data_IF_239884632341
#
_entry.id   IF_239884632341
#
_cell.length_a   1.000
_cell.length_b   1.000
_cell.length_c   1.000
_cell.angle_alpha   90.00
_cell.angle_beta   90.00
_cell.angle_gamma   90.00
#
_symmetry.space_group_name_H-M   'P 1'
#
loop_
_entity.id
_entity.type
_entity.pdbx_description
1 polymer ?
#
# COMPACT_ATOMS: atom_id res chain seq x y z
N UNK A 1 -25.05 34.76 -9.48
CA UNK A 1 -25.04 33.33 -9.44
C UNK A 1 -23.92 32.63 -10.06
N UNK A 2 -22.87 32.34 -9.14
CA UNK A 2 -21.43 32.09 -9.47
C UNK A 2 -21.72 30.65 -9.56
N UNK A 3 -21.86 29.72 -10.74
CA UNK A 3 -21.19 28.24 -10.82
C UNK A 3 -20.26 27.60 -10.25
N UNK A 4 -20.56 26.99 -9.07
CA UNK A 4 -19.32 26.79 -8.92
C UNK A 4 -19.26 25.41 -9.52
N UNK A 5 -18.09 25.11 -10.50
CA UNK A 5 -17.57 24.25 -11.28
C UNK A 5 -16.68 22.95 -10.03
N UNK A 6 -17.92 21.89 -10.46
CA UNK A 6 -17.69 20.80 -9.78
C UNK A 6 -16.62 20.43 -10.09
N UNK A 7 -15.17 20.56 -10.39
CA UNK A 7 -14.12 19.76 -10.98
C UNK A 7 -13.93 17.89 -10.15
N UNK A 8 -14.84 17.23 -10.82
CA UNK A 8 -14.78 15.75 -10.74
C UNK A 8 -13.04 15.10 -10.28
N UNK A 9 -12.53 15.45 -9.56
CA UNK A 9 -11.07 15.04 -9.51
C UNK A 9 -11.28 13.26 -9.42
N UNK A 10 -10.76 12.87 -10.47
CA UNK A 10 -10.47 11.56 -10.68
C UNK A 10 -9.95 10.74 -9.77
N UNK A 11 -10.48 9.61 -9.38
CA UNK A 11 -9.56 8.51 -8.14
C UNK A 11 -8.60 8.31 -8.18
N UNK A 12 -7.89 7.46 -7.51
CA UNK A 12 -6.52 6.78 -7.57
C UNK A 12 -6.88 5.96 -7.87
N UNK A 13 -8.05 5.53 -7.51
CA UNK A 13 -8.16 3.67 -8.20
C UNK A 13 -8.78 3.86 -9.78
N UNK A 14 -9.43 4.89 -10.20
CA UNK A 14 -9.55 5.20 -11.38
C UNK A 14 -7.74 5.47 -12.55
N UNK A 15 -7.47 6.40 -11.60
CA UNK A 15 -5.96 6.67 -12.62
C UNK A 15 -5.02 5.61 -12.66
N UNK A 16 -5.06 4.42 -11.58
CA UNK A 16 -4.65 2.96 -11.70
C UNK A 16 -4.71 2.23 -12.51
N UNK A 17 -6.40 2.15 -13.23
CA UNK A 17 -6.85 1.31 -13.81
C UNK A 17 -7.43 0.59 -13.18
N UNK A 18 -8.75 0.94 -12.54
CA UNK A 18 -9.73 0.06 -11.34
C UNK A 18 -8.47 -0.84 -11.03
N UNK A 19 -9.81 -2.21 -10.43
CA UNK A 19 -9.00 -3.17 -9.93
C UNK A 19 -8.16 -3.74 -11.18
N UNK A 20 -8.37 -3.90 -11.87
CA UNK A 20 -7.38 -4.56 -12.96
C UNK A 20 -6.17 -3.84 -12.27
N UNK A 21 -6.13 -2.18 -12.03
CA UNK A 21 -4.63 -1.66 -11.90
C UNK A 21 -4.47 -2.23 -10.60
N UNK A 22 -5.30 -2.24 -9.56
CA UNK A 22 -4.86 -2.76 -8.31
C UNK A 22 -4.21 -3.83 -8.46
N UNK A 23 -4.68 -4.71 -8.81
CA UNK A 23 -4.63 -5.77 -9.52
C UNK A 23 -2.87 -6.14 -9.81
N UNK A 24 -2.60 -5.43 -10.17
CA UNK A 24 -1.19 -5.06 -11.35
C UNK A 24 -0.30 -5.01 -10.17
N UNK A 25 -0.52 -3.75 -10.02
CA UNK A 25 0.36 -3.02 -8.32
C UNK A 25 0.56 -4.02 -7.52
N UNK A 26 0.00 -4.76 -6.69
CA UNK A 26 -0.07 -5.47 -5.70
C UNK A 26 0.60 -6.42 -6.00
N UNK A 27 0.32 -7.52 -6.90
CA UNK A 27 1.20 -8.87 -7.66
C UNK A 27 2.69 -8.17 -7.65
N UNK A 28 2.34 -7.06 -8.38
CA UNK A 28 4.37 -6.35 -8.68
C UNK A 28 5.33 -6.26 -7.44
N UNK A 29 3.79 -5.31 -6.44
CA UNK A 29 4.84 -5.08 -5.19
C UNK A 29 5.76 -6.76 -4.34
N UNK A 30 3.93 -7.28 -4.20
CA UNK A 30 4.36 -8.82 -3.92
C UNK A 30 5.36 -9.04 -4.26
N UNK A 31 5.28 -9.46 -5.46
CA UNK A 31 6.73 -10.41 -6.21
C UNK A 31 8.14 -9.78 -5.86
N UNK A 32 7.87 -8.38 -5.64
CA UNK A 32 9.15 -7.58 -5.13
C UNK A 32 9.40 -8.27 -3.94
N UNK A 33 8.74 -8.30 -3.38
CA UNK A 33 8.87 -8.78 -1.77
C UNK A 33 9.49 -10.13 -1.47
N UNK A 34 8.79 -10.91 -2.69
CA UNK A 34 9.57 -12.18 -2.34
C UNK A 34 10.60 -12.78 -3.15
N UNK A 35 11.09 -11.84 -3.79
CA UNK A 35 12.36 -12.16 -5.10
C UNK A 35 13.12 -10.91 -4.98
N UNK A 36 13.33 -10.26 -4.10
CA UNK A 36 14.57 -9.24 -4.13
C UNK A 36 15.50 -9.03 -2.67
N UNK A 37 16.35 -8.43 -2.48
CA UNK A 37 16.77 -8.49 -1.17
C UNK A 37 16.46 -7.53 -0.75
N UNK A 38 15.76 -6.01 -1.49
CA UNK A 38 15.47 -5.29 -0.69
C UNK A 38 13.61 -5.49 -0.01
N UNK A 39 13.15 -6.18 -0.57
CA UNK A 39 11.92 -6.87 -0.37
C UNK A 39 12.03 -7.89 1.28
N UNK A 40 13.18 -8.45 1.19
CA UNK A 40 13.40 -9.63 2.25
C UNK A 40 13.04 -9.11 3.90
N UNK A 41 13.41 -7.85 4.09
CA UNK A 41 12.83 -7.59 5.29
C UNK A 41 11.06 -7.66 5.85
N UNK A 42 10.42 -7.71 5.04
CA UNK A 42 8.56 -7.18 5.01
C UNK A 42 8.52 -8.89 4.39
N UNK A 43 8.99 -9.77 3.44
CA UNK A 43 8.44 -10.76 3.15
C UNK A 43 8.82 -11.65 4.31
N UNK A 44 10.03 -11.62 5.52
CA UNK A 44 9.87 -12.04 6.74
C UNK A 44 9.16 -12.36 7.80
N UNK A 45 8.74 -10.84 7.87
CA UNK A 45 7.44 -10.26 8.46
C UNK A 45 5.97 -11.25 8.11
N UNK A 46 5.97 -11.29 6.92
CA UNK A 46 4.50 -12.47 6.27
C UNK A 46 4.87 -13.43 6.92
N UNK A 47 5.99 -14.25 6.53
CA UNK A 47 6.48 -15.36 6.89
C UNK A 47 6.06 -15.63 8.00
N UNK A 48 6.08 -14.65 9.20
CA UNK A 48 5.89 -15.15 10.37
C UNK A 48 4.15 -15.23 11.12
N UNK A 49 3.66 -14.65 9.96
CA UNK A 49 2.31 -14.79 10.28
C UNK A 49 1.03 -15.46 9.21
N UNK A 50 0.27 -15.16 8.10
CA UNK A 50 -0.95 -16.05 7.51
C UNK A 50 0.36 -16.11 6.06
N UNK A 51 1.21 -15.78 6.09
CA UNK A 51 1.81 -15.52 4.60
C UNK A 51 1.64 -14.72 3.11
N UNK A 52 2.50 -14.94 2.24
CA UNK A 52 2.51 -13.88 1.44
C UNK A 52 0.95 -14.08 0.05
N UNK A 53 -0.03 -15.27 0.35
CA UNK A 53 -0.95 -15.15 -0.68
C UNK A 53 -2.00 -14.85 0.16
N UNK A 54 -2.07 -14.49 1.76
CA UNK A 54 -3.08 -13.95 2.34
C UNK A 54 -2.83 -12.66 2.31
N UNK A 55 -1.34 -12.22 2.22
CA UNK A 55 -1.30 -10.37 2.16
C UNK A 55 -1.33 -9.83 1.10
N UNK A 56 -1.06 -10.77 0.14
CA UNK A 56 -1.43 -10.43 -1.93
C UNK A 56 -2.98 -9.49 -1.62
N UNK A 57 -3.99 -10.96 -1.12
CA UNK A 57 -5.44 -10.53 -1.32
C UNK A 57 -6.11 -9.55 -0.37
N UNK A 58 -5.55 -9.16 0.53
CA UNK A 58 -5.68 -8.27 2.00
C UNK A 58 -5.02 -6.86 1.41
N UNK A 59 -3.92 -7.14 0.42
CA UNK A 59 -3.47 -5.73 -0.17
C UNK A 59 -4.19 -4.93 -0.91
N UNK A 60 -4.97 -5.96 -1.91
CA UNK A 60 -5.77 -5.62 -2.69
C UNK A 60 -6.74 -5.01 -2.27
N UNK A 61 -7.77 -5.62 -1.60
CA UNK A 61 -8.14 -5.30 -1.03
C UNK A 61 -8.46 -3.89 -0.23
N UNK A 62 -7.70 -3.81 0.66
CA UNK A 62 -7.26 -2.47 1.11
C UNK A 62 -7.09 -1.16 0.22
N UNK A 63 -6.26 -1.60 -0.69
CA UNK A 63 -6.19 -0.75 -1.63
C UNK A 63 -7.48 -0.67 -3.03
N UNK A 64 -8.26 -0.47 -3.16
CA UNK A 64 -9.17 -0.92 -3.73
C UNK A 64 -10.29 -0.01 -2.74
N UNK A 65 -10.09 0.20 -1.61
CA UNK A 65 -10.87 1.32 -0.50
C UNK A 65 -10.03 2.57 -0.61
N UNK A 66 -8.83 2.16 -0.68
CA UNK A 66 -7.87 3.84 -0.01
C UNK A 66 -7.84 4.31 -1.22
N UNK A 67 -7.93 3.58 -2.61
CA UNK A 67 -7.21 4.65 -3.58
C UNK A 67 -8.85 5.45 -4.23
N UNK A 68 -9.67 4.84 -3.24
CA UNK A 68 -11.39 5.85 -3.88
C UNK A 68 -12.16 4.93 -4.60
N UNK A 69 -11.93 3.53 -4.45
CA UNK A 69 -12.80 2.14 -5.17
C UNK A 69 -13.59 1.56 -3.99
N UNK A 70 -14.07 0.51 -4.23
CA UNK A 70 -14.98 -0.28 -3.30
C UNK A 70 -14.14 -0.72 -2.35
N UNK A 71 -14.81 -0.17 -0.82
CA UNK A 71 -14.48 -0.55 0.28
C UNK A 71 -14.10 -2.26 0.60
N UNK A 72 -13.78 -2.88 0.35
CA UNK A 72 -13.50 -4.49 0.28
C UNK A 72 -12.97 -4.89 1.52
N UNK A 73 -11.89 -4.42 2.00
CA UNK A 73 -11.47 -4.78 3.31
C UNK A 73 -12.48 -4.08 4.47
N UNK A 74 -12.91 -3.28 4.51
CA UNK A 74 -13.91 -2.31 5.50
C UNK A 74 -15.08 -3.61 5.16
N UNK A 75 -15.83 -3.68 4.47
CA UNK A 75 -16.87 -4.47 4.14
C UNK A 75 -16.53 -6.09 4.75
N UNK A 76 -15.39 -6.90 4.47
CA UNK A 76 -14.73 -7.93 4.97
C UNK A 76 -14.46 -7.99 6.48
N UNK A 77 -13.90 -6.66 6.81
CA UNK A 77 -12.97 -6.46 8.59
C UNK A 77 -13.97 -5.65 9.34
N UNK A 78 -14.66 -5.31 8.89
CA UNK A 78 -15.69 -4.21 9.42
C UNK A 78 -14.65 -2.72 10.04
N UNK A 79 -13.80 -2.67 9.29
CA UNK A 79 -12.82 -1.44 9.60
C UNK A 79 -11.97 -1.46 8.56
N UNK A 80 -11.04 -0.03 8.80
CA UNK A 80 -9.59 0.08 7.47
C UNK A 80 -8.86 0.74 8.59
N UNK A 81 -8.86 0.58 9.51
CA UNK A 81 -7.65 1.14 10.47
C UNK A 81 -6.37 0.58 10.27
N UNK A 82 -5.55 1.10 10.08
CA UNK A 82 -4.09 0.73 9.17
C UNK A 82 -3.61 0.50 10.79
N UNK A 83 -3.99 1.27 11.68
CA UNK A 83 -2.85 1.20 12.71
C UNK A 83 -3.32 -0.26 13.59
N UNK A 84 -4.24 -0.56 13.87
CA UNK A 84 -5.49 -1.88 14.85
C UNK A 84 -4.97 -2.82 13.33
N UNK A 85 -4.93 -2.60 12.23
CA UNK A 85 -4.31 -3.92 11.05
C UNK A 85 -2.75 -4.10 11.68
N UNK A 86 -2.07 -3.39 11.61
CA UNK A 86 -0.65 -3.73 12.01
C UNK A 86 -0.27 -4.01 13.64
N UNK A 87 -1.66 -3.57 14.46
CA UNK A 87 -0.65 -3.74 15.84
C UNK A 87 -0.22 -4.91 16.25
N UNK A 88 -0.37 -6.18 15.84
CA UNK A 88 0.57 -6.96 15.65
C UNK A 88 1.86 -7.40 15.29
N UNK A 89 2.34 -6.71 14.85
CA UNK A 89 3.42 -6.74 13.77
C UNK A 89 4.48 -5.59 14.50
N UNK A 90 5.52 -5.66 14.51
CA UNK A 90 6.97 -4.52 14.79
C UNK A 90 7.27 -4.13 13.57
N UNK A 91 6.90 -3.16 13.27
CA UNK A 91 7.89 -2.52 12.60
C UNK A 91 8.05 -1.18 12.30
N UNK A 92 10.16 -2.05 12.08
CA UNK A 92 11.19 -1.05 12.07
C UNK A 92 11.49 -0.38 10.98
N UNK A 93 12.40 0.89 10.96
CA UNK A 93 12.44 1.71 10.04
C UNK A 93 13.10 0.41 8.93
N UNK A 94 13.86 -0.39 8.79
CA UNK A 94 14.21 -0.91 8.14
C UNK A 94 13.30 -1.44 7.03
N UNK A 95 12.11 -2.44 7.97
CA UNK A 95 10.79 -2.56 7.17
C UNK A 95 10.20 -2.07 6.70
N UNK A 96 10.19 -0.76 7.21
CA UNK A 96 9.44 0.75 6.52
C UNK A 96 9.75 0.99 5.53
N UNK A 97 11.22 1.49 5.63
CA UNK A 97 11.96 2.02 3.96
C UNK A 97 11.90 0.67 2.94
N UNK A 98 11.85 -0.75 3.57
CA UNK A 98 12.56 -1.56 2.38
C UNK A 98 11.03 -1.75 2.07
N UNK A 99 9.56 -1.73 2.47
CA UNK A 99 8.18 -1.82 2.21
C UNK A 99 8.02 -0.32 0.95
N UNK A 100 8.37 0.57 1.49
CA UNK A 100 8.44 2.10 0.63
C UNK A 100 9.40 2.00 -0.50
N UNK A 101 10.41 1.08 -0.79
CA UNK A 101 11.41 1.44 -1.54
C UNK A 101 10.57 0.09 -2.73
N UNK A 102 9.90 -0.89 -2.49
CA UNK A 102 9.42 -2.35 -3.06
C UNK A 102 7.95 -1.46 -3.70
N UNK A 103 7.78 -0.37 -3.16
CA UNK A 103 6.25 -0.01 -3.46
C UNK A 103 6.34 1.14 -4.99
N UNK A 104 7.89 2.29 -4.38
CA UNK A 104 8.57 2.79 -5.70
C UNK A 104 8.41 2.11 -6.82
N UNK A 105 9.44 1.06 -6.46
CA UNK A 105 10.07 0.09 -7.67
C UNK A 105 8.91 -0.49 -8.93
N UNK A 106 8.13 -1.17 -7.93
CA UNK A 106 6.79 -1.51 -8.18
C UNK A 106 6.04 -0.65 -9.50
N UNK A 107 5.32 0.55 -8.39
CA UNK A 107 4.99 1.85 -10.01
C UNK A 107 6.08 2.54 -10.87
N UNK A 108 7.27 2.05 -10.77
CA UNK A 108 8.28 2.23 -12.00
C UNK A 108 8.13 1.04 -13.05
N UNK A 109 8.26 -0.47 -12.71
CA UNK A 109 8.03 -1.48 -13.84
C UNK A 109 6.74 -0.90 -14.04
N UNK A 110 5.70 -0.65 -13.37
CA UNK A 110 4.21 -0.29 -14.21
C UNK A 110 4.67 0.74 -14.59
N UNK A 111 5.28 1.48 -15.08
CA UNK A 111 5.51 2.85 -15.96
C UNK A 111 4.62 4.12 -15.72
N UNK A 112 4.50 3.81 -14.27
CA UNK A 112 3.53 4.69 -13.72
C UNK A 112 3.67 6.32 -13.75
N UNK A 113 2.67 7.07 -14.43
CA UNK A 113 3.59 8.70 -14.77
C UNK A 113 4.28 9.04 -13.26
N UNK A 114 4.97 10.43 -13.38
CA UNK A 114 6.34 10.45 -12.46
C UNK A 114 5.19 11.53 -11.50
N UNK A 115 4.29 11.94 -11.81
CA UNK A 115 3.55 12.95 -11.04
C UNK A 115 2.33 12.08 -10.55
N UNK A 116 1.56 10.68 -10.51
CA UNK A 116 0.92 9.89 -10.26
C UNK A 116 1.82 8.66 -8.95
N UNK A 117 3.17 8.22 -9.42
CA UNK A 117 3.69 7.89 -8.32
C UNK A 117 4.61 8.80 -7.08
N UNK A 118 4.51 9.83 -7.47
CA UNK A 118 4.77 11.11 -6.39
C UNK A 118 3.35 11.01 -5.65
N UNK A 119 2.25 11.16 -5.75
CA UNK A 119 1.30 11.76 -5.15
C UNK A 119 0.94 9.76 -4.48
N UNK A 120 1.25 8.77 -5.01
CA UNK A 120 0.73 7.58 -4.33
C UNK A 120 2.21 7.75 -2.79
N UNK A 121 3.35 7.52 -3.56
CA UNK A 121 4.54 7.60 -2.73
C UNK A 121 4.18 8.62 -1.32
N UNK A 122 3.60 9.67 -1.70
CA UNK A 122 3.53 10.86 -0.27
C UNK A 122 2.46 10.00 0.48
N UNK A 123 1.29 9.34 0.04
CA UNK A 123 0.19 9.21 0.94
C UNK A 123 0.52 7.89 1.45
N UNK A 124 1.92 6.98 1.16
CA UNK A 124 1.92 5.72 1.39
C UNK A 124 3.28 6.03 2.43
N UNK A 125 4.42 6.97 2.28
CA UNK A 125 5.29 7.63 3.40
C UNK A 125 4.62 7.68 4.95
N UNK A 126 3.56 8.51 4.59
CA UNK A 126 2.69 9.54 5.83
C UNK A 126 1.98 7.97 6.50
N UNK A 127 1.46 7.15 5.31
CA UNK A 127 0.86 6.07 6.44
C UNK A 127 2.30 5.66 6.85
N UNK A 128 3.41 5.05 6.19
CA UNK A 128 4.35 4.43 6.91
C UNK A 128 4.61 4.85 8.21
N UNK A 129 4.68 6.12 8.20
CA UNK A 129 5.37 7.03 9.37
C UNK A 129 4.35 6.97 10.70
N UNK A 130 2.98 6.56 10.30
CA UNK A 130 2.30 6.21 11.44
C UNK A 130 2.16 4.90 12.01
N UNK A 131 2.68 4.06 11.16
CA UNK A 131 3.12 2.42 11.58
C UNK A 131 4.31 2.36 12.56
N UNK A 132 5.29 2.89 12.11
CA UNK A 132 6.61 3.16 12.32
C UNK A 132 7.07 3.05 13.82
N UNK A 133 7.19 2.19 14.35
CA UNK A 133 7.69 2.29 15.75
C UNK A 133 9.14 2.69 16.02
N UNK A 134 8.88 2.93 17.11
CA UNK A 134 10.39 3.90 17.48
C UNK A 134 11.16 3.12 18.03
N UNK A 135 12.20 2.29 18.24
CA UNK A 135 12.57 1.44 18.79
C UNK A 135 13.04 1.95 19.89
N UNK A 136 12.91 1.26 21.17
CA UNK A 136 13.13 1.83 23.15
C UNK A 136 14.37 1.90 22.57
N UNK A 137 15.31 2.72 22.53
CA UNK A 137 16.96 2.71 23.00
C UNK A 137 16.74 1.64 24.15
N UNK A 138 17.04 0.96 24.18
CA UNK A 138 17.67 0.08 25.59
C UNK A 138 18.65 0.67 26.04
#
# INVERSE_FOLDING_TARGET
>A
MQQTSNQHRISFYEQVGGAEGVNKLVNTFCDLLETTEEGRPVFLLHLRGHGMDHARIEQFNFFSGFFGGPRLYAEKWGHSNVREIHAHVEIDEIASQAWLTCMSMAMDKLAYSQTLKQQLMQNFTDMAGLLQQQSKQA
#
